data_IF_470212601980
#
_entry.id   IF_470212601980
#
_cell.length_a   1.000
_cell.length_b   1.000
_cell.length_c   1.000
_cell.angle_alpha   90.00
_cell.angle_beta   90.00
_cell.angle_gamma   90.00
#
_symmetry.space_group_name_H-M   'P 1'
#
loop_
_entity.id
_entity.type
_entity.pdbx_description
1 polymer ?
#
# COMPACT_ATOMS: atom_id res chain seq x y z
N UNK A 1 2.48 -0.46 -4.14
CA UNK A 1 1.73 -1.18 -5.58
C UNK A 1 2.55 -0.63 -6.80
N UNK A 2 3.67 -0.28 -6.43
CA UNK A 2 4.66 -0.28 -7.66
C UNK A 2 4.85 -1.39 -8.27
N UNK A 3 5.18 -1.42 -9.66
CA UNK A 3 5.18 -2.68 -10.47
C UNK A 3 4.59 -3.91 -10.54
N UNK A 4 2.93 -3.92 -10.29
CA UNK A 4 2.61 -5.25 -9.57
C UNK A 4 2.02 -5.10 -11.47
N UNK A 5 1.56 -6.12 -11.71
CA UNK A 5 0.91 -7.08 -12.72
C UNK A 5 -0.45 -6.95 -13.09
N UNK A 6 -1.27 -6.36 -13.47
CA UNK A 6 -2.98 -6.49 -13.38
C UNK A 6 -3.20 -7.91 -13.73
N UNK A 7 -3.95 -8.89 -13.27
CA UNK A 7 -4.27 -10.15 -13.32
C UNK A 7 -5.07 -10.81 -13.57
N UNK A 8 -5.83 -9.52 -14.68
CA UNK A 8 -7.01 -9.90 -15.38
C UNK A 8 -6.81 -9.09 -16.69
N UNK A 9 -7.90 -9.49 -17.89
CA UNK A 9 -7.84 -8.76 -19.00
C UNK A 9 -8.13 -7.59 -19.64
N UNK A 10 -9.21 -7.35 -18.44
CA UNK A 10 -10.34 -6.24 -18.66
C UNK A 10 -10.46 -6.30 -16.97
N UNK A 11 -10.28 -4.23 -16.61
CA UNK A 11 -11.25 -3.97 -15.64
C UNK A 11 -10.88 -2.93 -15.23
N UNK A 12 -11.45 -2.11 -14.30
CA UNK A 12 -11.09 -0.68 -14.09
C UNK A 12 -9.91 -0.63 -13.19
N UNK A 13 -9.21 -1.77 -12.87
CA UNK A 13 -7.72 -1.65 -11.95
C UNK A 13 -6.54 -1.43 -12.83
N UNK A 14 -7.23 -1.99 -14.07
CA UNK A 14 -6.20 -1.74 -14.91
C UNK A 14 -5.80 -0.21 -15.48
N UNK A 15 -6.37 0.93 -14.98
CA UNK A 15 -6.44 2.90 -14.97
C UNK A 15 -5.14 2.70 -14.42
N UNK A 16 -5.00 2.24 -13.17
CA UNK A 16 -3.95 2.24 -12.32
C UNK A 16 -2.93 1.24 -11.50
N UNK A 17 -2.78 0.10 -12.02
CA UNK A 17 -2.41 -1.34 -12.08
C UNK A 17 -1.07 -1.89 -12.93
N UNK A 18 0.18 -1.14 -12.66
CA UNK A 18 1.36 -1.25 -13.35
C UNK A 18 1.52 0.12 -13.86
N UNK A 19 0.90 1.43 -13.87
CA UNK A 19 0.88 2.63 -14.19
C UNK A 19 1.70 3.71 -13.61
N UNK A 20 1.82 3.25 -12.17
CA UNK A 20 2.36 3.86 -11.27
C UNK A 20 3.82 4.25 -11.32
N UNK A 21 4.26 5.58 -11.20
CA UNK A 21 5.74 5.60 -11.44
C UNK A 21 6.51 5.51 -10.24
N UNK A 22 7.86 5.47 -10.13
CA UNK A 22 8.46 5.85 -9.43
C UNK A 22 8.92 6.55 -8.16
N UNK A 23 8.40 7.49 -8.68
CA UNK A 23 8.59 9.83 -8.58
C UNK A 23 7.27 9.55 -7.54
N UNK A 24 6.04 9.36 -8.37
CA UNK A 24 4.82 9.19 -7.71
C UNK A 24 4.91 8.43 -6.80
N UNK A 25 5.80 7.09 -6.22
CA UNK A 25 5.46 5.99 -5.19
C UNK A 25 6.57 7.02 -4.30
N UNK A 26 7.93 7.60 -4.41
CA UNK A 26 8.08 7.95 -3.83
C UNK A 26 8.06 9.38 -3.16
N UNK A 27 7.26 10.22 -3.93
CA UNK A 27 6.97 11.29 -3.26
C UNK A 27 5.33 11.44 -2.75
N UNK A 28 4.31 10.10 -2.38
CA UNK A 28 3.57 9.36 -1.62
C UNK A 28 4.18 8.87 -0.46
N UNK A 29 5.25 8.11 -0.30
CA UNK A 29 5.61 8.16 0.69
C UNK A 29 6.26 8.26 1.41
N UNK A 30 7.48 9.84 0.82
CA UNK A 30 8.02 10.77 1.25
C UNK A 30 6.55 11.75 2.24
N UNK A 31 5.55 11.96 1.30
CA UNK A 31 4.71 13.00 2.35
C UNK A 31 3.64 12.27 3.00
N UNK A 32 4.04 10.83 3.24
CA UNK A 32 3.31 10.14 4.33
C UNK A 32 3.79 10.33 5.51
N UNK A 33 5.50 9.68 5.45
CA UNK A 33 5.87 9.94 6.46
C UNK A 33 6.22 10.84 7.22
N UNK A 34 6.38 12.69 6.64
CA UNK A 34 6.28 13.86 7.20
C UNK A 34 5.13 13.73 7.58
N UNK A 35 3.62 13.61 6.92
CA UNK A 35 2.37 13.69 7.91
C UNK A 35 2.45 12.50 9.15
N UNK A 36 2.95 11.50 9.00
CA UNK A 36 3.09 10.70 10.70
C UNK A 36 3.70 10.98 11.46
N UNK A 37 5.39 11.82 11.23
CA UNK A 37 5.81 12.02 12.05
C UNK A 37 5.24 13.59 12.87
N UNK A 38 4.93 14.91 11.84
CA UNK A 38 4.28 16.25 12.35
C UNK A 38 3.19 15.51 13.21
N UNK A 39 2.44 15.13 12.59
CA UNK A 39 0.81 14.99 12.99
C UNK A 39 0.72 14.27 14.26
N UNK A 40 1.55 13.08 14.02
CA UNK A 40 1.36 11.93 15.87
C UNK A 40 2.62 12.68 16.45
N UNK A 41 2.38 12.11 17.89
CA UNK A 41 2.71 12.57 19.05
C UNK A 41 4.37 11.64 19.05
N UNK A 42 5.92 11.82 18.63
CA UNK A 42 6.66 11.03 18.92
C UNK A 42 7.05 10.16 17.56
N UNK A 43 7.64 9.40 17.23
CA UNK A 43 8.22 8.61 16.74
C UNK A 43 6.96 7.35 16.42
N UNK A 44 6.09 7.19 16.88
CA UNK A 44 4.96 6.27 16.88
C UNK A 44 4.09 5.96 15.89
N UNK A 45 3.78 7.38 14.90
CA UNK A 45 3.09 7.33 13.32
C UNK A 45 4.28 6.72 12.51
N UNK A 46 5.47 6.45 12.23
CA UNK A 46 6.51 6.37 11.51
C UNK A 46 6.75 5.09 11.98
N UNK A 47 6.62 4.49 13.11
CA UNK A 47 6.84 3.25 13.35
C UNK A 47 5.74 2.16 12.98
N UNK A 48 4.15 2.88 13.00
CA UNK A 48 2.96 2.36 13.00
C UNK A 48 2.99 2.33 11.13
N UNK A 49 3.68 3.35 10.56
CA UNK A 49 3.57 3.56 9.14
C UNK A 49 4.85 2.22 8.41
N UNK A 50 5.63 2.07 8.75
CA UNK A 50 6.84 0.62 8.77
C UNK A 50 6.02 -0.48 8.98
N UNK A 51 5.47 -1.09 10.08
CA UNK A 51 4.66 -2.00 10.37
C UNK A 51 3.80 -2.23 9.00
N UNK A 52 2.94 -1.44 8.64
CA UNK A 52 1.90 -1.21 7.30
C UNK A 52 2.49 -1.40 6.30
N UNK A 53 3.45 -0.75 6.11
CA UNK A 53 4.35 -0.98 4.62
C UNK A 53 5.09 -2.54 4.68
N UNK A 54 5.15 -2.93 5.99
CA UNK A 54 5.74 -4.53 5.51
C UNK A 54 4.75 -5.68 5.53
N UNK A 55 3.14 -5.04 6.36
CA UNK A 55 2.03 -6.06 6.41
C UNK A 55 1.74 -6.14 4.67
N UNK A 56 1.57 -4.65 3.75
CA UNK A 56 0.90 -4.73 2.70
C UNK A 56 1.59 -5.15 1.94
N UNK A 57 3.45 -5.20 1.74
CA UNK A 57 4.44 -5.66 1.10
C UNK A 57 4.00 -7.00 1.13
N UNK A 58 3.60 -7.69 1.91
CA UNK A 58 3.96 -9.05 2.36
C UNK A 58 2.54 -9.65 1.73
N UNK A 59 1.20 -8.86 1.84
CA UNK A 59 0.16 -8.89 1.05
C UNK A 59 -0.27 -9.40 -0.31
N UNK A 60 0.65 -7.90 -0.93
CA UNK A 60 1.08 -8.12 -2.36
C UNK A 60 1.82 -9.42 -2.79
N UNK A 61 2.52 -9.84 -2.22
CA UNK A 61 3.47 -11.34 -2.58
C UNK A 61 2.81 -11.73 -2.55
N UNK A 62 1.79 -11.94 -1.26
CA UNK A 62 0.51 -13.07 -1.51
C UNK A 62 -0.30 -13.29 -2.69
N UNK A 63 -0.93 -12.08 -2.83
CA UNK A 63 -1.56 -12.20 -4.06
C UNK A 63 -0.77 -12.33 -5.44
N UNK A 64 0.48 -11.73 -5.76
CA UNK A 64 0.91 -12.24 -6.79
C UNK A 64 1.06 -13.42 -7.05
N UNK A 65 1.49 -14.50 -5.94
CA UNK A 65 1.51 -15.61 -5.72
C UNK A 65 0.50 -16.37 -6.20
N UNK A 66 -0.96 -15.96 -5.63
CA UNK A 66 -1.94 -16.60 -6.03
C UNK A 66 -3.16 -16.61 -7.14
N UNK A 67 -2.84 -15.03 -7.28
CA UNK A 67 -3.73 -14.92 -8.49
C UNK A 67 -2.55 -14.54 -10.13
N UNK A 68 -1.74 -14.36 -9.48
CA UNK A 68 -0.67 -13.94 -10.64
C UNK A 68 -0.33 -12.19 -11.13
N UNK A 69 -1.12 -11.47 -10.12
CA UNK A 69 -0.89 -10.18 -10.11
C UNK A 69 -1.97 -9.50 -9.07
N UNK A 70 -2.45 -8.36 -9.18
CA UNK A 70 -3.59 -7.80 -8.81
C UNK A 70 -5.29 -7.19 -9.62
N UNK A 71 -5.98 -7.02 -8.63
CA UNK A 71 -7.11 -6.86 -9.44
C UNK A 71 -7.72 -5.50 -8.85
N UNK A 72 -8.56 -4.75 -9.00
CA UNK A 72 -9.32 -3.47 -8.29
C UNK A 72 -9.73 -3.83 -6.90
N UNK A 73 -10.32 -5.49 -6.67
CA UNK A 73 -10.71 -5.66 -5.28
C UNK A 73 -9.83 -6.17 -4.85
N UNK A 74 -8.34 -6.24 -5.19
CA UNK A 74 -7.29 -7.09 -3.99
C UNK A 74 -6.56 -5.78 -3.62
N UNK A 75 -6.55 -4.47 -4.43
CA UNK A 75 -6.33 -2.96 -3.88
C UNK A 75 -7.34 -2.27 -2.50
N UNK A 76 -8.60 -2.45 -3.22
CA UNK A 76 -9.65 -1.75 -2.15
C UNK A 76 -9.39 -2.34 -0.49
N UNK A 77 -8.97 -4.08 -0.64
CA UNK A 77 -8.82 -5.02 0.32
C UNK A 77 -7.65 -4.40 1.08
N UNK A 78 -6.32 -4.22 0.03
CA UNK A 78 -5.23 -3.56 0.66
C UNK A 78 -5.18 -2.22 1.61
N UNK A 79 -6.00 -1.55 0.89
CA UNK A 79 -6.52 0.06 1.46
C UNK A 79 -7.00 -0.30 2.96
N UNK A 80 -8.04 -1.13 2.96
CA UNK A 80 -9.15 -1.50 3.96
C UNK A 80 -7.93 -1.32 5.53
N UNK A 81 -7.11 -2.99 4.55
CA UNK A 81 -6.47 -3.71 5.73
C UNK A 81 -4.95 -2.61 6.00
N UNK A 82 -4.66 -1.91 5.07
CA UNK A 82 -3.58 -1.10 5.75
C UNK A 82 -3.87 -0.20 6.51
N UNK A 83 -5.04 0.75 6.16
CA UNK A 83 -5.63 1.33 7.64
C UNK A 83 -6.16 1.17 8.78
N UNK A 84 -6.32 -0.09 8.68
CA UNK A 84 -6.77 -1.39 10.08
C UNK A 84 -5.59 -1.71 10.32
N UNK A 85 -4.48 -1.97 9.95
CA UNK A 85 -2.95 -2.23 10.89
C UNK A 85 -2.50 -0.89 11.18
N UNK A 86 -2.63 -0.05 10.61
CA UNK A 86 -1.89 0.92 10.64
C UNK A 86 -2.45 1.96 11.96
N UNK A 87 -3.84 1.47 12.48
CA UNK A 87 -4.34 1.99 13.87
C UNK A 87 -4.03 0.95 14.70
N UNK A 88 -4.13 -0.14 14.38
CA UNK A 88 -3.83 -1.32 15.13
C UNK A 88 -1.97 -0.62 15.97
N UNK A 89 -1.40 -0.73 14.73
CA UNK A 89 0.22 -0.42 15.10
C UNK A 89 0.41 1.10 15.80
N UNK A 90 -0.79 1.71 15.75
CA UNK A 90 -0.62 2.92 16.69
C UNK A 90 -1.38 3.25 18.30
N UNK A 91 -1.53 1.73 18.64
CA UNK A 91 -2.26 1.73 19.82
C UNK A 91 -1.09 1.43 20.66
#
# INVERSE_FOLDING_TARGET
>A
MYRHRYAREEGLGNVFIGKIDGRQTCVTLGLAAIFAAVLLPGMHGVAAMVVTMVAIFILGQLLKRTLGGQTGDTLGAAIELGELVFLLALL
#
